data_IF_938656699974
#
_entry.id   IF_938656699974
#
_cell.length_a   1.000
_cell.length_b   1.000
_cell.length_c   1.000
_cell.angle_alpha   90.00
_cell.angle_beta   90.00
_cell.angle_gamma   90.00
#
_symmetry.space_group_name_H-M   'P 1'
#
loop_
_entity.id
_entity.type
_entity.pdbx_description
1 polymer ?
#
# COMPACT_ATOMS: atom_id res chain seq x y z
N UNK A 1 22.78 33.85 12.88
CA UNK A 1 22.90 33.44 11.86
C UNK A 1 22.62 31.59 11.91
N UNK A 2 23.64 30.51 12.76
CA UNK A 2 23.64 29.20 12.85
C UNK A 2 22.25 29.10 13.93
N UNK A 3 21.52 29.71 14.67
CA UNK A 3 20.58 28.77 15.47
C UNK A 3 19.03 29.26 14.27
N UNK A 4 19.04 30.06 13.58
CA UNK A 4 18.13 30.19 12.32
C UNK A 4 18.41 29.45 11.36
N UNK A 5 19.16 28.83 11.22
CA UNK A 5 19.74 27.54 10.04
C UNK A 5 19.28 26.16 11.04
N UNK A 6 19.54 26.07 12.15
CA UNK A 6 19.08 24.80 13.27
C UNK A 6 17.94 24.92 13.38
N UNK A 7 17.25 25.95 13.49
CA UNK A 7 15.62 26.13 13.86
C UNK A 7 14.77 25.85 12.87
N UNK A 8 15.10 25.56 11.34
CA UNK A 8 14.86 25.48 10.06
C UNK A 8 14.93 23.95 10.31
N UNK A 9 15.99 23.53 10.50
CA UNK A 9 16.18 21.79 9.84
C UNK A 9 15.55 21.43 10.94
N UNK A 10 14.92 21.79 12.51
CA UNK A 10 13.93 21.35 13.35
C UNK A 10 13.07 21.15 12.76
N UNK A 11 12.48 22.82 12.49
CA UNK A 11 11.35 22.55 11.70
C UNK A 11 10.81 21.87 10.65
N UNK A 12 11.77 21.43 9.67
CA UNK A 12 11.54 20.45 8.61
C UNK A 12 11.62 19.20 9.02
N UNK A 13 12.78 18.61 10.20
CA UNK A 13 12.38 17.69 10.62
C UNK A 13 11.44 17.21 11.88
N UNK A 14 10.57 18.24 12.55
CA UNK A 14 9.43 17.83 13.11
C UNK A 14 8.39 17.80 12.00
N UNK A 15 8.10 18.59 10.71
CA UNK A 15 7.26 18.56 9.88
C UNK A 15 6.92 17.23 8.99
N UNK A 16 8.63 16.72 8.39
CA UNK A 16 8.69 15.26 7.85
C UNK A 16 8.33 14.23 8.73
N UNK A 17 7.91 14.35 10.49
CA UNK A 17 8.10 13.39 11.17
C UNK A 17 6.25 13.17 11.79
N UNK A 18 5.85 14.87 12.43
CA UNK A 18 4.77 14.90 12.25
C UNK A 18 3.62 14.94 11.28
N UNK A 19 3.93 15.23 9.88
CA UNK A 19 2.92 14.84 9.11
C UNK A 19 2.19 13.24 8.92
N UNK A 20 3.43 12.69 9.12
CA UNK A 20 3.16 10.97 8.59
C UNK A 20 2.35 10.26 10.00
N UNK A 21 2.97 11.07 11.10
CA UNK A 21 2.24 10.60 12.33
C UNK A 21 0.40 11.03 12.61
N UNK A 22 0.67 12.60 12.44
CA UNK A 22 -0.80 12.79 11.83
C UNK A 22 -1.42 12.19 10.88
N UNK A 23 -1.22 11.50 9.94
CA UNK A 23 -1.81 10.89 8.65
C UNK A 23 -2.33 9.48 9.30
N UNK A 24 -1.33 9.33 10.27
CA UNK A 24 -1.58 8.07 10.86
C UNK A 24 -2.36 8.09 11.39
N UNK A 25 -2.25 9.14 12.38
CA UNK A 25 -3.15 8.81 13.40
C UNK A 25 -4.23 9.37 13.13
N UNK A 26 -4.59 10.51 12.42
CA UNK A 26 -6.28 10.42 11.70
C UNK A 26 -6.87 8.97 10.81
N UNK A 27 -6.22 8.64 10.43
CA UNK A 27 -6.58 7.33 9.34
C UNK A 27 -7.02 6.48 11.04
N UNK A 28 -6.14 6.03 12.04
CA UNK A 28 -6.13 5.16 12.98
C UNK A 28 -6.88 5.71 14.16
N UNK A 29 -7.87 6.98 14.14
CA UNK A 29 -8.52 7.25 15.00
C UNK A 29 -10.18 6.57 14.50
N UNK A 30 -10.22 6.49 13.73
CA UNK A 30 -11.78 5.90 12.89
C UNK A 30 -11.58 4.18 12.92
N UNK A 31 -10.17 3.72 13.30
CA UNK A 31 -10.10 2.49 13.74
C UNK A 31 -10.39 1.92 15.08
N UNK A 32 -9.88 3.02 15.90
CA UNK A 32 -10.41 2.97 17.37
C UNK A 32 -11.74 3.88 17.54
N UNK A 33 -12.17 4.64 17.03
CA UNK A 33 -13.32 4.88 17.24
C UNK A 33 -14.74 3.97 17.44
N UNK A 34 -14.54 2.89 16.98
CA UNK A 34 -15.44 1.84 16.27
C UNK A 34 -14.88 0.61 17.29
N UNK A 35 -15.28 0.36 18.42
CA UNK A 35 -14.71 -0.69 19.12
C UNK A 35 -15.84 -2.31 19.22
N UNK A 36 -16.47 -1.97 18.03
CA UNK A 36 -18.17 -2.63 17.93
C UNK A 36 -18.49 -3.13 16.51
N UNK A 37 -18.17 -2.68 15.44
CA UNK A 37 -19.05 -2.88 14.06
C UNK A 37 -17.83 -2.88 12.79
N UNK A 38 -17.02 -4.01 12.74
CA UNK A 38 -16.23 -4.30 11.38
C UNK A 38 -15.40 -5.29 11.94
N UNK A 39 -15.75 -6.35 12.78
CA UNK A 39 -14.92 -7.83 11.84
C UNK A 39 -14.72 -7.71 10.53
N UNK A 40 -13.51 -6.79 9.82
CA UNK A 40 -13.28 -7.25 8.65
C UNK A 40 -13.93 -8.54 8.43
N UNK A 41 -14.44 -8.97 7.48
CA UNK A 41 -14.71 -9.86 6.94
C UNK A 41 -13.31 -10.84 6.64
N UNK A 42 -13.53 -12.44 7.41
CA UNK A 42 -12.40 -13.00 7.53
C UNK A 42 -12.32 -13.62 6.05
N UNK A 43 -11.99 -12.66 4.91
CA UNK A 43 -12.01 -13.21 3.54
C UNK A 43 -11.20 -14.25 3.23
N UNK A 44 -10.02 -14.05 4.39
CA UNK A 44 -9.42 -16.01 4.05
C UNK A 44 -10.42 -17.04 4.44
N UNK A 45 -10.89 -17.08 5.87
CA UNK A 45 -11.36 -18.29 5.89
C UNK A 45 -12.75 -18.24 4.90
N UNK A 46 -13.36 -17.23 4.43
CA UNK A 46 -14.65 -17.04 3.72
C UNK A 46 -14.18 -17.66 2.24
N UNK A 47 -12.94 -17.50 1.63
CA UNK A 47 -12.46 -18.27 0.99
C UNK A 47 -11.87 -19.88 0.73
N UNK A 48 -11.23 -19.98 1.91
CA UNK A 48 -11.24 -21.54 2.30
C UNK A 48 -12.44 -22.17 2.36
N UNK A 49 -13.51 -21.53 2.74
CA UNK A 49 -14.83 -22.74 3.24
C UNK A 49 -15.08 -22.71 1.83
N UNK A 50 -15.43 -21.76 0.56
CA UNK A 50 -16.33 -22.03 -0.36
C UNK A 50 -15.47 -22.45 -1.11
N UNK A 51 -13.79 -22.24 -1.06
CA UNK A 51 -13.23 -23.16 -2.32
C UNK A 51 -12.46 -24.43 -1.73
N UNK A 52 -12.81 -24.43 -0.63
CA UNK A 52 -12.12 -25.95 0.66
C UNK A 52 -10.96 -25.96 0.12
N UNK A 53 -9.46 -24.87 0.33
CA UNK A 53 -9.01 -24.66 0.17
C UNK A 53 -8.28 -25.14 0.87
N UNK A 54 -7.07 -25.99 0.52
CA UNK A 54 -5.89 -26.89 1.82
C UNK A 54 -5.16 -25.18 1.95
N UNK A 55 -4.34 -25.14 3.31
CA UNK A 55 -3.12 -24.21 3.41
C UNK A 55 -2.29 -24.12 2.97
N UNK A 56 -1.62 -24.74 1.88
CA UNK A 56 -0.48 -24.91 0.97
C UNK A 56 -1.12 -23.73 -0.28
N UNK A 57 -2.31 -24.48 -1.03
CA UNK A 57 -2.99 -24.02 -1.97
C UNK A 57 -3.50 -22.68 -1.73
N UNK A 58 -3.51 -21.88 -0.56
CA UNK A 58 -4.06 -20.77 -0.17
C UNK A 58 -2.82 -19.79 -0.36
N UNK A 59 -2.05 -20.22 0.22
CA UNK A 59 -0.16 -19.86 0.00
C UNK A 59 -0.01 -19.48 -1.51
N UNK A 60 -0.80 -20.49 -2.63
CA UNK A 60 -0.10 -20.43 -3.93
C UNK A 60 -1.20 -19.59 -4.42
N UNK A 61 -2.76 -19.31 -3.88
CA UNK A 61 -3.29 -18.03 -3.84
C UNK A 61 -3.18 -16.88 -3.94
N UNK A 62 -3.12 -16.84 -2.60
CA UNK A 62 -2.55 -15.39 -2.47
C UNK A 62 -1.11 -14.73 -2.83
N UNK A 63 -0.28 -16.01 -3.38
CA UNK A 63 1.19 -15.68 -3.96
C UNK A 63 0.73 -15.09 -5.97
N UNK A 64 -0.56 -16.39 -6.27
CA UNK A 64 -0.55 -15.76 -7.67
C UNK A 64 -1.47 -14.33 -7.71
N UNK A 65 -2.11 -13.83 -6.41
CA UNK A 65 -2.85 -12.57 -6.61
C UNK A 65 -1.86 -11.87 -6.63
N UNK A 66 -1.01 -11.71 -5.48
CA UNK A 66 -0.47 -10.46 -5.22
C UNK A 66 0.61 -10.35 -6.46
N UNK A 67 0.90 -11.50 -6.75
CA UNK A 67 2.48 -11.32 -7.84
C UNK A 67 1.81 -11.40 -9.10
N UNK A 68 0.27 -11.01 -9.63
CA UNK A 68 -0.62 -11.29 -10.45
C UNK A 68 -0.04 -12.79 -11.54
N UNK A 69 0.43 -13.60 -11.38
CA UNK A 69 0.44 -15.00 -11.79
C UNK A 69 -0.47 -15.89 -11.84
N UNK A 70 0.21 -16.65 -13.28
CA UNK A 70 -1.22 -17.67 -13.93
C UNK A 70 -0.58 -18.64 -12.72
N UNK A 71 -1.68 -19.60 -12.92
CA UNK A 71 -2.20 -20.84 -11.90
C UNK A 71 -2.54 -22.06 -12.89
N UNK A 72 -1.90 -23.24 -12.60
CA UNK A 72 -1.71 -24.13 -13.73
C UNK A 72 -3.18 -25.22 -13.57
N UNK A 73 -3.54 -25.22 -11.99
CA UNK A 73 -5.10 -26.22 -11.83
C UNK A 73 -6.03 -24.73 -11.80
N UNK A 74 -7.17 -25.42 -12.68
CA UNK A 74 -8.28 -24.92 -13.16
C UNK A 74 -8.99 -24.31 -11.15
N UNK A 75 -9.27 -25.15 -10.69
CA UNK A 75 -9.89 -24.66 -9.93
C UNK A 75 -9.41 -23.83 -8.74
N UNK A 76 -8.39 -23.72 -8.62
CA UNK A 76 -6.88 -22.58 -7.81
C UNK A 76 -7.44 -21.23 -8.82
N UNK A 77 -7.03 -21.55 -9.98
CA UNK A 77 -7.43 -20.23 -11.15
C UNK A 77 -8.97 -19.74 -10.83
N UNK A 78 -10.04 -20.49 -10.83
CA UNK A 78 -11.23 -19.73 -9.94
C UNK A 78 -11.17 -19.07 -8.58
N UNK A 79 -10.54 -19.85 -7.62
CA UNK A 79 -10.22 -19.24 -6.64
C UNK A 79 -9.52 -17.66 -7.01
N UNK A 80 -9.02 -18.01 -7.39
CA UNK A 80 -7.58 -16.49 -7.53
C UNK A 80 -8.73 -14.93 -7.85
N UNK A 81 -9.53 -15.74 -9.51
CA UNK A 81 -10.00 -14.90 -9.73
C UNK A 81 -11.04 -14.45 -8.99
N UNK A 82 -12.18 -14.93 -7.82
CA UNK A 82 -12.70 -14.75 -6.77
C UNK A 82 -12.20 -13.76 -6.16
N UNK A 83 -11.59 -14.14 -5.56
CA UNK A 83 -10.82 -13.49 -4.28
C UNK A 83 -10.45 -12.00 -4.61
N UNK A 84 -9.66 -11.90 -6.52
CA UNK A 84 -9.41 -10.68 -6.87
C UNK A 84 -10.42 -9.18 -6.73
N UNK A 85 -11.30 -10.83 -7.37
CA UNK A 85 -12.82 -9.67 -7.72
C UNK A 85 -13.07 -8.99 -6.18
N UNK A 86 -13.67 -9.71 -5.26
CA UNK A 86 -13.86 -9.26 -4.18
C UNK A 86 -12.81 -8.36 -3.42
N UNK A 87 -11.67 -8.15 -3.54
CA UNK A 87 -10.57 -6.96 -3.03
C UNK A 87 -10.85 -5.90 -4.31
N UNK A 88 -11.17 -5.80 -5.18
CA UNK A 88 -11.63 -5.16 -6.17
C UNK A 88 -12.81 -4.36 -5.39
N UNK A 89 -13.50 -5.16 -5.41
CA UNK A 89 -15.06 -4.47 -4.81
C UNK A 89 -14.85 -3.99 -3.86
N UNK A 90 -14.15 -4.22 -2.68
CA UNK A 90 -13.73 -3.54 -1.01
C UNK A 90 -12.95 -2.57 -1.39
N UNK A 91 -11.62 -2.15 -2.40
CA UNK A 91 -11.50 -0.92 -2.66
C UNK A 91 -12.07 -0.26 -3.37
N UNK A 92 -13.35 -0.13 -4.18
CA UNK A 92 -13.93 0.67 -4.46
C UNK A 92 -15.46 0.99 -3.32
N UNK A 93 -15.71 -0.17 -2.39
CA UNK A 93 -16.69 0.18 -1.40
C UNK A 93 -15.94 1.44 -0.56
N UNK A 94 -14.76 1.13 -0.27
CA UNK A 94 -13.89 2.39 1.09
C UNK A 94 -13.73 3.46 -0.02
N UNK A 95 -13.52 3.52 -1.37
CA UNK A 95 -13.23 4.79 -2.15
C UNK A 95 -14.43 5.69 -2.14
N UNK A 96 -15.73 5.30 -2.58
CA UNK A 96 -16.97 5.48 -2.04
C UNK A 96 -17.16 6.12 -0.85
N UNK A 97 -17.01 5.26 0.37
CA UNK A 97 -17.28 5.59 1.29
C UNK A 97 -16.60 6.50 2.75
N UNK A 98 -15.37 6.75 2.03
CA UNK A 98 -14.44 7.67 2.80
C UNK A 98 -14.04 8.81 1.69
N UNK A 99 -14.28 9.87 0.86
CA UNK A 99 -13.96 10.65 -0.01
C UNK A 99 -12.77 11.83 0.60
N UNK A 100 -13.43 12.39 1.87
CA UNK A 100 -12.45 13.51 2.54
C UNK A 100 -11.08 12.74 3.24
N UNK A 101 -11.02 11.63 3.26
CA UNK A 101 -9.96 10.55 3.95
C UNK A 101 -8.74 10.87 2.50
N UNK A 102 -9.36 10.16 1.45
CA UNK A 102 -8.35 10.12 0.57
C UNK A 102 -7.98 11.44 -0.13
N UNK A 103 -8.75 12.98 0.24
CA UNK A 103 -8.41 13.81 0.19
C UNK A 103 -7.47 14.65 0.69
N UNK A 104 -7.18 14.15 2.24
CA UNK A 104 -6.37 14.74 2.86
C UNK A 104 -4.78 13.83 3.36
N UNK A 105 -5.06 12.33 2.64
CA UNK A 105 -3.77 11.39 2.68
C UNK A 105 -3.39 12.27 1.19
N UNK A 106 -3.64 12.18 -0.02
CA UNK A 106 -3.22 12.55 -1.10
C UNK A 106 -2.34 14.02 -0.66
N UNK A 107 -2.98 15.29 0.19
CA UNK A 107 -2.41 16.22 0.64
C UNK A 107 -1.13 16.04 1.04
N UNK A 108 -1.62 15.31 2.39
CA UNK A 108 -0.50 14.79 2.90
C UNK A 108 1.35 14.39 2.46
N UNK A 109 0.53 13.53 0.90
CA UNK A 109 1.54 12.82 0.40
C UNK A 109 2.11 13.98 -0.32
N UNK A 110 1.50 14.82 -0.73
CA UNK A 110 2.07 16.07 -2.01
C UNK A 110 2.88 16.65 -0.60
N UNK A 111 2.68 17.13 0.28
CA UNK A 111 3.71 17.79 1.41
C UNK A 111 4.72 16.94 1.53
N UNK A 112 4.79 15.64 2.12
CA UNK A 112 5.59 14.76 2.17
C UNK A 112 6.74 14.66 0.90
N UNK A 113 6.28 14.88 -0.42
CA UNK A 113 7.28 14.64 -1.62
C UNK A 113 7.76 15.93 -1.79
N UNK A 114 7.26 16.90 -1.76
CA UNK A 114 7.72 18.51 -1.80
C UNK A 114 8.71 18.73 -0.89
N UNK A 115 8.64 18.12 0.61
CA UNK A 115 9.46 18.07 1.70
C UNK A 115 10.48 17.27 1.42
N UNK A 116 10.33 15.94 0.77
CA UNK A 116 11.98 15.22 0.36
C UNK A 116 12.68 15.75 -0.66
N UNK A 117 11.66 16.86 -2.03
CA UNK A 117 12.74 17.15 -2.78
C UNK A 117 13.54 18.32 -2.46
N UNK A 118 13.03 18.90 -1.35
CA UNK A 118 13.80 19.89 -0.71
C UNK A 118 14.97 19.74 0.22
N UNK A 119 14.75 18.55 0.94
CA UNK A 119 16.09 18.10 1.59
C UNK A 119 16.82 17.48 0.42
N UNK A 120 16.48 16.47 -0.12
CA UNK A 120 17.21 15.94 -1.42
C UNK A 120 18.15 17.24 -2.29
N UNK A 121 17.74 18.15 -2.23
CA UNK A 121 18.01 19.68 -2.72
C UNK A 121 19.01 20.36 -2.16
N UNK A 122 18.77 20.22 -0.59
CA UNK A 122 19.73 20.50 0.07
C UNK A 122 20.94 19.95 0.48
N UNK A 123 20.89 18.42 0.64
CA UNK A 123 21.95 17.61 0.77
C UNK A 123 22.84 17.75 -0.36
N UNK A 124 22.40 17.47 -1.69
CA UNK A 124 23.23 17.80 -3.11
C UNK A 124 24.21 19.21 -3.16
N UNK A 125 23.27 20.26 -2.41
CA UNK A 125 23.70 21.89 -2.29
C UNK A 125 25.36 22.07 -1.35
N UNK A 126 25.14 20.70 -0.25
CA UNK A 126 26.13 20.12 0.53
C UNK A 126 27.44 19.31 0.50
N UNK A 127 27.30 18.54 -1.06
CA UNK A 127 27.78 17.46 -1.36
C UNK A 127 27.60 16.37 -0.46
N UNK A 128 26.97 15.96 0.27
CA UNK A 128 26.18 15.44 1.49
C UNK A 128 25.71 13.58 0.72
N UNK A 129 26.27 13.31 -0.39
CA UNK A 129 25.73 12.02 -0.89
C UNK A 129 25.48 10.77 -0.06
N UNK A 130 26.13 11.22 1.39
CA UNK A 130 25.52 9.42 1.91
C UNK A 130 23.94 9.90 2.63
N UNK A 131 23.62 11.10 2.47
CA UNK A 131 22.53 11.19 3.31
C UNK A 131 21.31 11.06 1.64
N UNK A 132 21.88 11.78 0.63
CA UNK A 132 20.95 11.42 -0.31
C UNK A 132 21.03 10.06 -0.64
N UNK A 133 22.00 9.28 -0.89
CA UNK A 133 21.79 7.95 -0.96
C UNK A 133 20.55 7.22 0.11
N UNK A 134 20.95 7.68 1.32
CA UNK A 134 19.72 6.94 2.49
C UNK A 134 18.59 7.44 2.59
N UNK A 135 18.57 8.80 2.02
CA UNK A 135 17.04 9.33 1.54
C UNK A 135 16.04 8.48 0.22
N UNK A 136 17.12 8.16 -0.82
CA UNK A 136 16.42 7.88 -2.00
C UNK A 136 16.08 6.37 -1.72
N UNK A 137 17.50 5.79 -1.23
CA UNK A 137 17.41 4.15 -1.30
C UNK A 137 16.10 3.38 -0.50
N UNK A 138 15.89 3.47 0.89
CA UNK A 138 14.40 3.41 1.89
C UNK A 138 13.47 3.15 1.23
N UNK A 139 12.43 4.50 0.39
CA UNK A 139 11.80 4.71 -0.24
C UNK A 139 11.60 3.86 -1.29
N UNK A 140 12.95 3.76 -2.37
CA UNK A 140 12.73 3.04 -3.34
C UNK A 140 12.63 1.30 -2.94
N UNK A 141 13.77 1.23 -1.85
CA UNK A 141 13.20 -0.56 -1.56
C UNK A 141 11.59 -1.03 -1.09
N UNK A 142 11.05 0.11 -0.41
CA UNK A 142 10.14 -0.02 0.04
C UNK A 142 9.02 -0.13 -1.19
N UNK A 143 8.72 0.73 -1.82
CA UNK A 143 7.92 0.95 -3.22
C UNK A 143 7.81 0.25 -4.13
N UNK A 144 8.71 -0.46 -4.60
CA UNK A 144 9.26 -1.69 -5.51
C UNK A 144 8.68 -2.94 -5.26
N UNK A 145 8.57 -3.50 -4.11
CA UNK A 145 7.29 -4.40 -3.73
C UNK A 145 5.69 -4.37 -3.54
N UNK A 146 5.21 -3.10 -3.47
CA UNK A 146 4.22 -2.18 -2.99
C UNK A 146 3.72 -1.39 -4.54
N UNK A 147 4.19 -1.48 -5.41
CA UNK A 147 4.55 -1.07 -6.87
C UNK A 147 4.14 -2.23 -7.84
N UNK A 148 4.81 -3.00 -6.91
CA UNK A 148 4.62 -4.56 -7.77
C UNK A 148 2.80 -5.57 -7.05
N UNK A 149 3.07 -4.92 -6.13
CA UNK A 149 0.97 -5.46 -5.61
C UNK A 149 0.62 -5.00 -5.90
N UNK A 150 0.36 -3.93 -5.96
CA UNK A 150 -1.02 -2.86 -6.49
C UNK A 150 -1.85 -3.10 -7.80
N UNK A 151 -0.56 -3.24 -8.62
CA UNK A 151 -1.15 -4.18 -10.19
C UNK A 151 -1.48 -5.82 -9.96
N UNK A 152 -1.50 -6.55 -8.59
CA UNK A 152 -1.09 -7.78 -8.74
C UNK A 152 -2.47 -8.26 -9.14
N UNK A 153 -3.62 -8.01 -8.00
CA UNK A 153 -5.20 -8.33 -8.52
C UNK A 153 -5.33 -8.13 -9.91
N UNK A 154 -5.23 -6.79 -10.25
CA UNK A 154 -6.11 -6.99 -11.92
C UNK A 154 -5.21 -7.89 -12.96
N UNK A 155 -4.03 -8.29 -12.78
CA UNK A 155 -2.84 -8.78 -13.80
C UNK A 155 -3.00 -10.37 -13.18
N UNK A 156 -3.49 -10.39 -12.06
CA UNK A 156 -4.77 -12.02 -11.86
C UNK A 156 -5.76 -12.36 -12.72
N UNK A 157 -6.55 -11.56 -11.88
CA UNK A 157 -7.74 -11.67 -13.21
C UNK A 157 -7.50 -11.80 -14.90
N UNK A 158 -6.67 -10.78 -14.96
CA UNK A 158 -6.61 -11.35 -16.78
C UNK A 158 -5.68 -12.35 -17.02
N UNK A 159 -4.55 -12.90 -16.49
CA UNK A 159 -4.28 -13.70 -16.71
C UNK A 159 -5.29 -15.47 -16.84
N UNK A 160 -5.99 -15.42 -15.53
CA UNK A 160 -6.93 -16.86 -14.94
C UNK A 160 -7.94 -16.82 -15.21
N UNK A 161 -8.48 -15.75 -15.77
CA UNK A 161 -9.69 -15.45 -16.70
C UNK A 161 -9.89 -15.95 -17.43
N UNK A 162 -8.71 -16.28 -18.55
CA UNK A 162 -8.76 -16.77 -20.06
C UNK A 162 -9.11 -18.12 -19.89
N UNK A 163 -9.45 -18.78 -21.22
CA UNK A 163 -9.70 -20.05 -21.27
C UNK A 163 -8.15 -20.79 -21.45
N UNK A 164 -8.00 -21.87 -21.17
CA UNK A 164 -7.28 -23.26 -20.38
C UNK A 164 -6.29 -22.27 -22.46
N UNK A 165 -4.49 -22.07 -22.23
CA UNK A 165 -4.23 -22.47 -23.30
C UNK A 165 -3.93 -23.41 -23.65
N UNK A 166 -4.34 -24.19 -24.91
CA UNK A 166 -4.88 -25.65 -25.39
C UNK A 166 -3.43 -25.69 -26.25
#
# INVERSE_FOLDING_TARGET
MIIAVVVAWVAVVLLLFALPVLAWWVGARDVWSRPGKRTEPDLYREMVRRHGLRPAEIAEVEGALTWGRELDDPRLRAAVVDWAQTLQQLVEERRARYPRARRVARLLWLVWVVLAVAALAFAVARREWGRVFNTLFWPLVLAWPMSRAVGGPRRAIERNSGAPAS
#
